data_IF_331671434931
#
_entry.id   IF_331671434931
#
_cell.length_a   1.000
_cell.length_b   1.000
_cell.length_c   1.000
_cell.angle_alpha   90.00
_cell.angle_beta   90.00
_cell.angle_gamma   90.00
#
_symmetry.space_group_name_H-M   'P 1'
#
loop_
_entity.id
_entity.type
_entity.pdbx_description
1 polymer ?
#
# COMPACT_ATOMS: atom_id res chain seq x y z
N UNK A 1 -1.03 5.83 -1.19
CA UNK A 1 0.16 5.73 -2.03
C UNK A 1 0.92 6.28 -2.57
N UNK A 2 0.54 7.57 -3.37
CA UNK A 2 1.05 8.64 -3.96
C UNK A 2 1.71 9.53 -2.77
N UNK A 3 1.35 10.05 -1.70
CA UNK A 3 2.34 10.81 -0.66
C UNK A 3 3.19 10.25 -0.15
N UNK A 4 2.98 8.71 0.45
CA UNK A 4 4.52 7.61 0.89
C UNK A 4 5.29 8.27 0.26
N UNK A 5 5.49 7.66 -1.07
CA UNK A 5 6.29 7.47 -2.51
C UNK A 5 6.66 9.21 -2.35
N UNK A 6 5.83 10.06 -2.66
CA UNK A 6 6.59 11.41 -2.68
C UNK A 6 7.29 11.85 -1.58
N UNK A 7 6.93 11.75 -0.40
CA UNK A 7 7.70 11.85 0.76
C UNK A 7 8.96 11.40 0.45
N UNK A 8 9.55 10.36 -0.08
CA UNK A 8 10.79 9.57 -0.42
C UNK A 8 11.66 10.17 -1.99
N UNK A 9 10.59 11.67 -2.14
CA UNK A 9 10.93 11.96 -3.86
C UNK A 9 11.14 11.12 -5.17
N UNK A 10 9.83 10.11 -4.89
CA UNK A 10 9.51 9.00 -5.85
C UNK A 10 8.64 9.35 -6.50
N UNK A 11 7.67 9.02 -7.51
CA UNK A 11 6.77 9.26 -8.50
C UNK A 11 6.14 7.64 -8.29
N UNK A 12 4.71 7.52 -8.31
CA UNK A 12 3.85 6.79 -8.04
C UNK A 12 3.45 6.50 -9.88
N UNK A 13 3.72 5.38 -9.94
CA UNK A 13 3.31 4.95 -11.58
C UNK A 13 1.90 5.33 -11.92
N UNK A 14 1.00 5.70 -12.87
CA UNK A 14 -0.14 5.38 -13.33
C UNK A 14 -0.60 4.18 -13.99
N UNK A 15 0.23 3.18 -13.79
CA UNK A 15 -0.13 1.53 -13.97
C UNK A 15 0.02 0.78 -12.92
N UNK A 16 -1.17 0.54 -12.12
CA UNK A 16 -1.34 -0.51 -11.29
C UNK A 16 -0.41 -1.83 -11.48
N UNK A 17 -0.43 -2.24 -12.84
CA UNK A 17 0.35 -3.36 -13.61
C UNK A 17 2.39 -2.99 -13.30
N UNK A 18 2.55 -2.12 -12.67
CA UNK A 18 4.13 -2.17 -11.88
C UNK A 18 3.90 -2.89 -10.48
N UNK A 19 5.68 -2.79 -10.82
CA UNK A 19 5.93 -3.91 -9.66
C UNK A 19 6.61 -3.24 -8.44
N UNK A 20 6.29 -3.56 -7.60
CA UNK A 20 6.78 -2.73 -6.00
C UNK A 20 8.15 -2.15 -5.73
N UNK A 21 8.59 -3.71 -6.59
CA UNK A 21 10.31 -3.25 -6.13
C UNK A 21 10.64 -2.71 -6.96
N UNK A 22 10.67 -2.48 -8.40
CA UNK A 22 10.57 -0.92 -9.41
C UNK A 22 10.47 0.03 -9.44
N UNK A 23 9.26 0.25 -8.34
CA UNK A 23 9.47 1.69 -8.17
C UNK A 23 9.82 2.01 -6.78
N UNK A 24 10.81 0.69 -6.24
CA UNK A 24 11.43 0.88 -4.31
C UNK A 24 10.41 1.09 -3.42
N UNK A 25 9.00 0.65 -3.76
CA UNK A 25 8.31 0.35 -1.98
C UNK A 25 8.37 -1.01 -1.49
N UNK A 26 8.44 -0.69 -0.33
CA UNK A 26 9.07 -1.59 0.62
C UNK A 26 7.85 -2.00 1.61
N UNK A 27 8.49 -2.87 2.70
CA UNK A 27 7.47 -2.96 3.94
C UNK A 27 7.58 -1.69 4.55
N UNK A 28 8.29 -1.10 5.19
CA UNK A 28 8.51 0.38 5.94
C UNK A 28 7.29 1.18 5.00
N UNK A 29 7.50 1.15 3.86
CA UNK A 29 6.24 1.82 3.05
C UNK A 29 4.64 1.34 3.08
N UNK A 30 4.73 0.30 2.95
CA UNK A 30 3.65 -0.15 2.80
C UNK A 30 3.00 0.12 5.04
N UNK A 31 3.48 -0.17 5.89
CA UNK A 31 3.29 0.07 7.18
C UNK A 31 3.03 1.60 7.20
N UNK A 32 3.55 2.96 6.70
CA UNK A 32 3.42 4.17 6.50
C UNK A 32 1.93 4.25 5.71
N UNK A 33 1.91 3.53 5.04
CA UNK A 33 0.48 3.67 4.11
C UNK A 33 -0.54 2.85 4.96
N UNK A 34 -0.13 2.18 5.72
CA UNK A 34 -1.46 1.74 6.23
C UNK A 34 -1.42 2.19 7.74
N UNK A 35 -0.95 3.13 8.38
CA UNK A 35 -0.67 4.15 9.40
C UNK A 35 -2.01 5.27 8.65
N UNK A 36 -1.66 5.62 7.49
CA UNK A 36 -2.34 6.87 7.18
C UNK A 36 -4.10 6.68 6.59
N UNK A 37 -3.90 5.40 5.99
CA UNK A 37 -5.36 5.09 5.79
C UNK A 37 -5.69 4.95 6.94
N UNK A 38 -5.38 4.34 8.36
CA UNK A 38 -6.16 4.49 9.29
C UNK A 38 -6.38 5.90 9.83
N UNK A 39 -5.63 6.65 10.09
CA UNK A 39 -5.29 7.98 10.22
C UNK A 39 -6.72 9.03 9.56
N UNK A 40 -6.93 8.84 8.23
CA UNK A 40 -7.70 9.20 7.29
C UNK A 40 -9.35 8.70 7.07
N UNK A 41 -9.11 7.58 7.92
CA UNK A 41 -10.61 6.61 7.95
C UNK A 41 -11.14 6.59 9.46
N UNK A 42 -10.19 6.78 10.14
CA UNK A 42 -10.80 6.47 11.21
C UNK A 42 -10.71 5.12 11.97
N UNK A 43 -10.28 4.25 11.02
CA UNK A 43 -10.56 2.66 11.33
C UNK A 43 -9.34 1.93 11.07
N UNK A 44 -9.04 0.92 12.33
CA UNK A 44 -7.94 0.00 12.56
C UNK A 44 -8.19 -1.06 11.49
N UNK A 45 -6.99 -0.98 10.62
CA UNK A 45 -6.34 -2.06 9.77
C UNK A 45 -5.39 -2.95 10.10
N UNK A 46 -6.50 -4.42 10.28
CA UNK A 46 -6.13 -5.56 10.42
C UNK A 46 -5.42 -6.49 9.53
N UNK A 47 -4.03 -6.62 9.59
CA UNK A 47 -3.12 -7.05 8.62
C UNK A 47 -2.52 -8.87 9.13
N UNK A 48 -3.96 -9.40 8.88
CA UNK A 48 -3.67 -11.03 8.69
C UNK A 48 -2.53 -11.61 7.45
N UNK A 49 -0.92 -11.84 8.23
CA UNK A 49 0.15 -12.04 7.82
C UNK A 49 0.00 -12.62 6.03
N UNK A 50 -0.81 -13.82 6.13
CA UNK A 50 -0.93 -14.37 4.66
C UNK A 50 -1.54 -13.34 3.79
N UNK A 51 -2.15 -12.52 3.85
CA UNK A 51 -2.79 -11.81 3.05
C UNK A 51 -1.68 -10.82 2.49
N UNK A 52 0.01 -10.07 3.14
CA UNK A 52 0.48 -9.63 2.48
C UNK A 52 1.58 -10.24 1.97
N UNK A 53 1.83 -11.75 1.60
CA UNK A 53 3.06 -12.22 0.94
C UNK A 53 2.30 -12.39 -0.62
N UNK A 54 0.63 -12.18 -1.11
CA UNK A 54 0.75 -11.97 -2.57
C UNK A 54 0.86 -10.80 -3.13
N UNK A 55 1.21 -9.73 -2.53
CA UNK A 55 1.70 -8.36 -3.13
C UNK A 55 2.85 -8.28 -3.57
N UNK A 56 2.65 -7.90 -5.24
CA UNK A 56 3.65 -7.89 -5.86
C UNK A 56 3.94 -6.35 -6.75
N UNK A 57 2.58 -5.80 -7.45
CA UNK A 57 2.50 -4.84 -7.99
C UNK A 57 1.68 -3.57 -6.87
N UNK A 58 1.53 -2.37 -7.27
CA UNK A 58 0.41 -1.50 -7.14
C UNK A 58 -0.56 -1.58 -6.63
N UNK A 59 -1.11 -2.41 -7.57
CA UNK A 59 -2.72 -3.47 -7.99
C UNK A 59 -2.67 -4.09 -6.71
N UNK A 60 -1.77 -5.13 -6.70
CA UNK A 60 -1.99 -6.23 -5.64
C UNK A 60 -2.21 -5.18 -4.15
N UNK A 61 -1.64 -3.64 -3.81
CA UNK A 61 -1.73 -3.20 -2.56
C UNK A 61 -3.12 -2.34 -2.56
N UNK A 62 -3.60 -1.85 -3.59
CA UNK A 62 -4.46 -1.33 -3.77
C UNK A 62 -6.09 -2.10 -3.43
N UNK A 63 -5.82 -3.16 -3.91
CA UNK A 63 -7.06 -4.24 -4.03
C UNK A 63 -6.82 -4.48 -2.56
N UNK A 64 -6.38 -5.18 -1.71
CA UNK A 64 -5.30 -5.36 -0.41
C UNK A 64 -6.37 -4.53 0.80
N UNK A 65 -6.35 -2.67 0.41
CA UNK A 65 -6.74 -2.22 1.28
C UNK A 65 -7.65 -2.17 1.20
N UNK A 66 -8.55 -1.81 -0.36
CA UNK A 66 -9.62 -1.99 -0.22
C UNK A 66 -10.88 -3.48 0.06
N UNK A 67 -10.05 -4.83 -0.02
CA UNK A 67 -10.33 -5.48 0.68
C UNK A 67 -10.79 -5.73 1.97
N UNK A 68 -9.39 -4.51 3.27
CA UNK A 68 -9.35 -4.35 4.41
C UNK A 68 -10.33 -3.20 4.55
N UNK A 69 -10.92 -2.57 3.80
CA UNK A 69 -11.86 -1.62 3.87
C UNK A 69 -13.22 -1.97 4.01
N UNK A 70 -13.64 -3.39 3.18
CA UNK A 70 -14.57 -4.31 3.43
C UNK A 70 -15.35 -4.98 3.83
N UNK A 71 -14.37 -5.04 5.66
CA UNK A 71 -14.61 -5.91 6.64
C UNK A 71 -15.32 -5.20 8.03
#
# INVERSE_FOLDING_TARGET
MGEVMANQGKVLPDDDAAELREIGFRSLDFSELALRVEDETEEELNFDAPGLRRIATVGDVLDFLAELQRQ
#
